data_IF_937612748486
#
_entry.id   IF_937612748486
#
_cell.length_a   1.000
_cell.length_b   1.000
_cell.length_c   1.000
_cell.angle_alpha   90.00
_cell.angle_beta   90.00
_cell.angle_gamma   90.00
#
_symmetry.space_group_name_H-M   'P 1'
#
loop_
_entity.id
_entity.type
_entity.pdbx_description
1 polymer ?
#
# COMPACT_ATOMS: atom_id res chain seq x y z
N UNK A 1 54.45 63.15 9.73
CA UNK A 1 53.74 62.83 8.03
C UNK A 1 53.85 61.46 7.80
N UNK A 2 53.18 61.36 7.41
CA UNK A 2 52.80 59.65 6.44
C UNK A 2 53.71 58.47 7.15
N UNK A 3 53.42 57.55 6.93
CA UNK A 3 51.66 56.37 6.78
C UNK A 3 51.94 55.10 7.49
N UNK A 4 50.53 54.90 7.84
CA UNK A 4 50.51 53.33 8.40
C UNK A 4 50.28 52.33 6.84
N UNK A 5 50.23 50.98 6.84
CA UNK A 5 49.49 50.44 6.35
C UNK A 5 49.16 49.25 7.05
N UNK A 6 47.73 48.51 7.15
CA UNK A 6 46.80 47.81 6.83
C UNK A 6 47.79 46.25 6.09
N UNK A 7 47.43 45.42 6.25
CA UNK A 7 46.03 44.67 6.76
C UNK A 7 45.76 43.47 6.56
N UNK A 8 45.24 42.37 7.64
CA UNK A 8 44.56 41.16 6.64
C UNK A 8 43.90 39.44 7.80
N UNK A 9 42.89 40.23 8.36
CA UNK A 9 42.27 39.00 9.08
C UNK A 9 41.48 37.79 8.13
N UNK A 10 41.61 36.85 8.33
CA UNK A 10 41.19 36.00 7.47
C UNK A 10 39.61 35.24 7.80
N UNK A 11 38.55 35.99 7.30
CA UNK A 11 37.39 35.26 7.84
C UNK A 11 37.25 34.01 6.90
N UNK A 12 37.31 32.92 7.68
CA UNK A 12 36.23 31.32 7.15
C UNK A 12 34.99 31.63 7.06
N UNK A 13 34.48 31.49 5.72
CA UNK A 13 33.31 31.59 5.78
C UNK A 13 33.03 30.29 4.64
N UNK A 14 32.13 29.08 5.83
CA UNK A 14 31.73 28.18 5.55
C UNK A 14 30.61 28.09 4.88
N UNK A 15 30.45 27.80 3.47
CA UNK A 15 29.06 28.10 2.73
C UNK A 15 28.56 26.35 3.42
N UNK A 16 27.39 26.58 3.66
CA UNK A 16 26.07 25.16 4.01
C UNK A 16 25.83 24.83 2.73
N UNK A 17 26.05 23.80 2.66
CA UNK A 17 25.04 23.32 1.23
C UNK A 17 24.08 22.66 2.15
N UNK A 18 22.94 23.28 2.32
CA UNK A 18 21.37 22.81 2.57
C UNK A 18 21.40 21.72 1.71
N UNK A 19 21.66 20.38 2.19
CA UNK A 19 20.45 19.12 1.33
C UNK A 19 19.31 19.34 1.23
N UNK A 20 18.88 20.25 0.26
CA UNK A 20 17.29 20.04 0.12
C UNK A 20 16.63 18.55 -0.81
N UNK A 21 16.32 18.04 0.76
CA UNK A 21 15.47 16.67 0.46
C UNK A 21 14.42 17.37 -0.59
N UNK A 22 13.82 16.17 -1.67
CA UNK A 22 13.30 16.02 -3.02
C UNK A 22 11.91 15.72 -2.06
N UNK A 23 10.68 16.64 -2.35
CA UNK A 23 9.84 16.82 -1.68
C UNK A 23 8.97 15.75 -2.20
N UNK A 24 8.03 15.39 -2.21
CA UNK A 24 6.99 14.43 -2.67
C UNK A 24 6.27 15.15 -3.53
N UNK A 25 6.86 14.21 -4.80
CA UNK A 25 5.77 14.73 -6.26
C UNK A 25 4.81 14.30 -6.12
N UNK A 26 4.00 15.36 -6.54
CA UNK A 26 2.28 15.45 -6.45
C UNK A 26 2.15 15.19 -7.76
N UNK A 27 1.14 13.94 -7.88
CA UNK A 27 0.68 13.83 -9.51
C UNK A 27 -0.76 14.91 -10.02
N UNK A 28 -0.53 15.21 -11.07
CA UNK A 28 -1.78 15.65 -11.23
C UNK A 28 -3.31 15.25 -10.75
N UNK A 29 -3.99 15.92 -10.51
CA UNK A 29 -5.44 15.32 -10.26
C UNK A 29 -6.25 14.83 -11.09
N UNK A 30 -6.37 13.45 -11.65
CA UNK A 30 -6.38 12.71 -12.05
C UNK A 30 -8.04 12.15 -11.76
N UNK A 31 -9.23 12.58 -12.06
CA UNK A 31 -10.51 12.01 -11.88
C UNK A 31 -10.86 12.45 -10.45
N UNK A 32 -10.53 13.84 -10.58
CA UNK A 32 -10.30 14.63 -8.84
C UNK A 32 -9.70 14.14 -7.72
N UNK A 33 -8.80 13.04 -8.10
CA UNK A 33 -8.35 12.11 -7.11
C UNK A 33 -6.75 12.70 -6.52
N UNK A 34 -6.02 12.80 -5.86
CA UNK A 34 -4.89 13.34 -5.55
C UNK A 34 -4.27 12.16 -5.40
N UNK A 35 -3.21 11.95 -6.37
CA UNK A 35 -2.56 10.64 -6.56
C UNK A 35 -0.96 10.43 -6.21
N UNK A 36 -0.41 9.23 -5.35
CA UNK A 36 1.08 8.72 -5.51
C UNK A 36 1.32 7.54 -4.99
N UNK A 37 2.66 6.80 -5.30
CA UNK A 37 2.97 5.85 -5.29
C UNK A 37 3.69 5.83 -4.03
N UNK A 38 3.56 6.69 -2.91
CA UNK A 38 4.46 5.91 -1.51
C UNK A 38 3.20 5.49 -0.64
N UNK A 39 4.10 4.72 -0.06
CA UNK A 39 3.23 3.74 1.05
C UNK A 39 2.13 4.23 1.59
N UNK A 40 0.76 3.87 1.81
CA UNK A 40 -0.05 4.19 2.95
C UNK A 40 -0.15 3.40 4.17
N UNK A 41 -0.06 3.36 5.00
CA UNK A 41 -0.66 3.01 6.34
C UNK A 41 -0.96 3.47 7.61
N UNK A 42 -1.91 2.63 8.27
CA UNK A 42 -2.40 2.85 9.53
C UNK A 42 -2.22 2.01 10.82
N UNK A 43 -1.48 2.70 11.66
CA UNK A 43 -0.66 2.06 12.93
C UNK A 43 -1.63 0.92 13.65
N UNK A 44 -2.90 1.37 13.88
CA UNK A 44 -3.76 0.24 14.60
C UNK A 44 -3.69 -1.27 14.21
N UNK A 45 -4.65 -1.95 15.22
CA UNK A 45 -5.14 -3.51 14.52
C UNK A 45 -6.28 -4.10 15.03
N UNK A 46 -6.23 -5.21 14.58
CA UNK A 46 -7.64 -5.56 15.02
C UNK A 46 -8.20 -6.62 14.97
N UNK A 47 -9.20 -7.84 16.05
CA UNK A 47 -9.32 -9.31 16.15
C UNK A 47 -10.75 -9.27 14.78
N UNK A 48 -11.42 -8.35 14.48
CA UNK A 48 -12.46 -8.59 13.74
C UNK A 48 -11.39 -9.30 12.20
N UNK A 49 -12.33 -10.36 11.95
CA UNK A 49 -11.88 -11.14 11.26
C UNK A 49 -12.03 -10.96 9.44
N UNK A 50 -11.27 -10.62 8.91
CA UNK A 50 -11.57 -10.58 7.21
C UNK A 50 -12.33 -12.04 6.91
N UNK A 51 -13.35 -11.56 5.72
CA UNK A 51 -14.18 -12.39 5.40
C UNK A 51 -14.48 -12.31 3.76
N UNK A 52 -14.06 -11.52 2.98
CA UNK A 52 -14.03 -11.53 1.65
C UNK A 52 -13.14 -10.74 1.22
N UNK A 53 -12.38 -11.02 -0.22
CA UNK A 53 -11.84 -9.69 -1.08
C UNK A 53 -12.37 -9.84 -2.01
N UNK A 54 -12.58 -9.00 -2.94
CA UNK A 54 -13.70 -8.63 -4.29
C UNK A 54 -12.31 -7.30 -5.05
N UNK A 55 -12.51 -7.63 -6.49
CA UNK A 55 -11.82 -6.38 -7.08
C UNK A 55 -13.15 -5.56 -8.18
N UNK A 56 -13.01 -4.85 -8.87
CA UNK A 56 -13.88 -4.29 -9.56
C UNK A 56 -13.20 -3.29 -10.79
N UNK A 57 -13.44 -3.03 -11.82
CA UNK A 57 -12.97 -1.82 -12.75
C UNK A 57 -13.53 -1.01 -12.63
N UNK A 58 -12.79 0.45 -12.67
CA UNK A 58 -13.36 1.94 -12.96
C UNK A 58 -12.42 2.27 -13.40
N UNK A 59 -13.32 3.22 -14.88
CA UNK A 59 -12.93 4.47 -15.54
C UNK A 59 -11.18 4.86 -15.27
N UNK A 60 -11.33 5.12 -14.20
CA UNK A 60 -10.10 5.29 -13.26
C UNK A 60 -8.90 4.55 -12.88
N UNK A 61 -9.57 3.53 -12.57
CA UNK A 61 -8.48 2.66 -11.62
C UNK A 61 -9.07 1.79 -11.65
N UNK A 62 -8.42 0.35 -11.19
CA UNK A 62 -9.29 -0.72 -10.45
C UNK A 62 -9.21 -0.98 -9.05
N UNK A 63 -10.13 -1.69 -8.23
CA UNK A 63 -10.32 -1.65 -7.05
C UNK A 63 -9.92 -2.86 -6.21
N UNK A 64 -9.39 -3.08 -5.59
CA UNK A 64 -9.70 -4.62 -4.60
C UNK A 64 -10.35 -3.46 -3.28
N UNK A 65 -11.47 -4.35 -2.49
CA UNK A 65 -12.12 -4.69 -1.46
C UNK A 65 -12.10 -5.47 -0.61
N UNK A 66 -11.29 -5.83 0.63
CA UNK A 66 -11.06 -6.83 1.50
C UNK A 66 -12.02 -6.33 2.54
N UNK A 67 -13.34 -6.79 3.20
CA UNK A 67 -14.16 -6.93 4.17
C UNK A 67 -13.87 -7.68 5.14
N UNK A 68 -13.89 -7.14 6.56
CA UNK A 68 -13.69 -7.31 7.74
C UNK A 68 -14.89 -7.37 8.61
N UNK A 69 -15.54 -8.53 9.57
CA UNK A 69 -16.21 -8.16 9.93
C UNK A 69 -16.20 -7.83 11.44
N UNK A 70 -16.06 -6.51 11.60
CA UNK A 70 -15.59 -5.34 12.14
C UNK A 70 -14.83 -4.41 11.58
N UNK A 71 -14.08 -3.01 12.53
CA UNK A 71 -13.53 -1.96 11.91
C UNK A 71 -12.16 -2.67 11.38
N UNK A 72 -12.00 -1.72 10.27
CA UNK A 72 -10.33 -1.41 9.94
C UNK A 72 -9.81 -1.08 10.86
N UNK A 73 -8.68 -1.66 11.56
CA UNK A 73 -8.16 -0.70 12.87
C UNK A 73 -6.60 -0.26 11.90
N UNK A 74 -6.34 -1.09 11.32
CA UNK A 74 -4.96 -0.81 10.44
C UNK A 74 -4.54 -1.78 9.37
N UNK A 75 -3.37 -1.19 9.08
CA UNK A 75 -2.81 -2.02 7.29
C UNK A 75 -1.35 -1.13 6.89
N UNK A 76 -0.75 -1.93 6.44
CA UNK A 76 0.41 -1.21 5.29
C UNK A 76 0.11 -1.63 3.84
N UNK A 77 0.35 -0.52 3.16
CA UNK A 77 0.13 -0.72 1.48
C UNK A 77 1.06 -0.30 1.40
N UNK A 78 2.51 -1.11 0.24
CA UNK A 78 3.68 -0.05 -0.14
C UNK A 78 4.02 -1.69 -1.70
N UNK A 79 4.70 -0.64 -2.37
CA UNK A 79 5.44 -1.58 -3.52
C UNK A 79 6.36 -2.13 -2.74
N UNK A 80 6.82 -3.16 -3.54
CA UNK A 80 8.29 -4.11 -3.09
C UNK A 80 7.65 -5.70 -2.90
N UNK A 81 8.60 -6.54 -2.71
CA UNK A 81 8.45 -7.98 -2.25
C UNK A 81 7.90 -8.29 -1.90
N UNK A 82 6.60 -8.99 -2.35
CA UNK A 82 5.06 -9.69 -1.10
C UNK A 82 5.78 -11.29 -0.67
N UNK A 83 5.64 -11.55 0.54
CA UNK A 83 6.23 -12.44 1.47
C UNK A 83 4.99 -13.10 2.14
N UNK A 84 4.64 -14.59 2.28
CA UNK A 84 3.94 -15.25 2.59
C UNK A 84 4.02 -15.09 4.28
N UNK A 85 2.92 -14.83 5.16
CA UNK A 85 2.58 -14.95 6.32
C UNK A 85 3.50 -16.17 7.08
N UNK A 86 4.01 -16.13 8.33
CA UNK A 86 4.46 -16.83 9.07
C UNK A 86 5.85 -18.18 8.11
N UNK A 87 5.73 -18.02 7.30
CA UNK A 87 6.99 -18.38 6.16
C UNK A 87 7.83 -17.30 5.61
N UNK A 88 7.67 -16.45 5.73
CA UNK A 88 8.17 -15.16 4.78
C UNK A 88 8.92 -15.83 3.21
N UNK A 89 8.44 -16.80 2.91
CA UNK A 89 8.75 -17.11 1.48
C UNK A 89 8.34 -16.15 0.25
N UNK A 90 8.80 -15.87 -0.40
CA UNK A 90 8.16 -14.63 -1.68
C UNK A 90 7.28 -15.74 -2.16
N UNK A 91 6.12 -14.81 -2.38
CA UNK A 91 5.45 -14.46 -3.52
C UNK A 91 5.60 -14.11 -5.02
N UNK A 92 5.89 -14.74 -5.69
CA UNK A 92 6.02 -13.94 -7.31
C UNK A 92 4.81 -13.73 -7.45
N UNK A 93 4.90 -12.20 -8.13
CA UNK A 93 3.21 -12.17 -8.68
C UNK A 93 3.82 -11.55 -10.52
N UNK A 94 2.38 -12.18 -10.98
CA UNK A 94 2.40 -11.08 -12.44
C UNK A 94 2.21 -9.61 -12.39
N UNK A 95 2.76 -8.89 -13.65
CA UNK A 95 3.22 -7.68 -13.70
C UNK A 95 4.02 -7.32 -14.01
N UNK A 96 4.25 -6.02 -13.45
CA UNK A 96 5.22 -5.33 -13.47
C UNK A 96 6.00 -4.41 -12.33
N UNK A 97 5.10 -4.36 -11.11
CA UNK A 97 5.54 -4.03 -10.18
C UNK A 97 4.49 -4.68 -8.72
N UNK A 98 5.09 -5.00 -7.91
CA UNK A 98 4.63 -6.06 -6.68
C UNK A 98 3.71 -4.71 -5.78
N UNK A 99 2.72 -4.87 -5.02
CA UNK A 99 2.51 -4.23 -4.17
C UNK A 99 1.75 -5.15 -3.05
N UNK A 100 2.49 -4.36 -1.89
CA UNK A 100 2.38 -5.63 -0.59
C UNK A 100 1.10 -5.21 0.32
N UNK A 101 -0.05 -5.78 0.52
CA UNK A 101 -1.53 -5.12 1.32
C UNK A 101 -1.32 -6.29 2.42
N UNK A 102 -0.58 -5.62 3.25
CA UNK A 102 -0.43 -6.27 4.73
C UNK A 102 -1.84 -6.01 5.73
N UNK A 103 -2.74 -6.55 5.82
CA UNK A 103 -3.75 -5.76 7.21
C UNK A 103 -3.55 -6.52 8.54
N UNK A 104 -3.75 -5.48 9.38
CA UNK A 104 -3.77 -5.78 10.82
C UNK A 104 -4.73 -6.75 11.45
N UNK A 105 -5.21 -7.88 10.65
CA UNK A 105 -6.54 -8.16 11.22
C UNK A 105 -6.11 -9.83 10.73
N UNK A 106 -6.86 -10.51 11.49
CA UNK A 106 -6.77 -12.04 11.15
C UNK A 106 -7.89 -12.74 10.31
N UNK A 107 -7.65 -13.33 9.21
CA UNK A 107 -8.43 -14.43 8.51
C UNK A 107 -8.77 -15.44 9.16
N UNK A 108 -9.22 -15.58 10.55
CA UNK A 108 -9.36 -16.30 11.12
C UNK A 108 -10.28 -16.41 12.18
N UNK A 109 -11.43 -16.74 12.74
CA UNK A 109 -12.18 -16.57 14.12
C UNK A 109 -11.33 -17.06 15.78
N UNK A 110 -11.88 -16.55 16.29
CA UNK A 110 -11.22 -16.67 17.96
C UNK A 110 -11.17 -18.69 18.08
N UNK A 111 -11.89 -19.52 17.12
CA UNK A 111 -11.18 -20.97 17.70
C UNK A 111 -10.38 -21.21 16.32
N UNK A 112 -9.79 -20.31 16.01
CA UNK A 112 -8.42 -21.07 14.85
C UNK A 112 -9.64 -20.85 13.56
N UNK A 113 -10.68 -20.83 13.63
CA UNK A 113 -11.42 -21.47 11.74
C UNK A 113 -10.78 -20.74 11.02
N UNK A 114 -10.87 -20.78 9.59
CA UNK A 114 -10.37 -19.85 8.92
C UNK A 114 -11.63 -19.07 8.53
N UNK A 115 -11.89 -17.67 8.33
CA UNK A 115 -13.40 -17.11 8.11
C UNK A 115 -13.15 -16.55 6.46
N UNK A 116 -11.57 -16.73 5.69
CA UNK A 116 -11.94 -16.37 4.56
C UNK A 116 -10.66 -17.94 3.55
N UNK A 117 -11.63 -18.26 2.92
CA UNK A 117 -10.91 -19.46 2.15
C UNK A 117 -11.00 -19.73 0.82
N UNK A 118 -9.96 -18.98 0.15
CA UNK A 118 -9.71 -18.92 -1.40
C UNK A 118 -9.45 -20.24 -2.14
N UNK A 119 -10.69 -20.11 -2.91
CA UNK A 119 -10.68 -21.62 -4.14
C UNK A 119 -9.05 -21.75 -4.67
N UNK A 120 -8.86 -20.13 -5.31
CA UNK A 120 -7.46 -20.27 -5.95
C UNK A 120 -6.44 -19.55 -5.17
N UNK A 121 -5.88 -19.58 -4.10
CA UNK A 121 -4.91 -18.90 -3.49
C UNK A 121 -3.94 -18.30 -4.53
N UNK A 122 -3.40 -18.58 -5.56
CA UNK A 122 -2.92 -17.78 -6.47
C UNK A 122 -3.33 -16.73 -7.16
N UNK A 123 -4.90 -16.72 -7.33
CA UNK A 123 -5.61 -15.87 -8.15
C UNK A 123 -7.22 -15.82 -7.69
N UNK A 124 -6.55 -15.16 -6.30
CA UNK A 124 -8.16 -14.62 -5.71
C UNK A 124 -9.08 -13.79 -6.67
N UNK A 125 -9.14 -13.49 -7.45
CA UNK A 125 -9.97 -12.77 -8.72
C UNK A 125 -9.53 -13.06 -9.85
N UNK A 126 -10.78 -13.42 -11.42
CA UNK A 126 -10.57 -13.30 -12.27
C UNK A 126 -10.22 -11.80 -12.45
N UNK A 127 -9.11 -10.97 -12.63
CA UNK A 127 -8.51 -10.21 -13.50
C UNK A 127 -8.30 -9.78 -14.42
N UNK A 128 -9.09 -11.03 -15.49
CA UNK A 128 -8.74 -10.61 -17.31
C UNK A 128 -9.86 -8.94 -17.86
N UNK A 129 -8.77 -8.63 -18.51
CA UNK A 129 -9.46 -7.46 -18.90
C UNK A 129 -9.19 -6.27 -17.88
N UNK A 130 -8.55 -5.98 -16.67
CA UNK A 130 -8.44 -5.01 -15.79
C UNK A 130 -7.55 -4.29 -16.61
N UNK A 131 -7.50 -3.30 -16.40
CA UNK A 131 -6.43 -2.02 -16.85
C UNK A 131 -5.14 -2.47 -16.40
N UNK A 132 -5.22 -2.15 -14.96
CA UNK A 132 -3.61 -2.42 -14.14
C UNK A 132 -3.64 -3.50 -13.49
N UNK A 133 -4.60 -4.37 -12.81
CA UNK A 133 -4.53 -5.30 -11.78
C UNK A 133 -4.24 -6.45 -12.73
N UNK A 134 -3.05 -7.81 -12.61
CA UNK A 134 -2.36 -8.40 -13.23
C UNK A 134 -2.33 -9.84 -12.13
N UNK A 135 -2.60 -9.69 -10.92
CA UNK A 135 -2.97 -10.88 -10.32
C UNK A 135 -3.47 -10.64 -8.65
N UNK A 136 -4.24 -11.02 -8.28
CA UNK A 136 -3.72 -11.02 -6.50
C UNK A 136 -3.71 -12.57 -6.02
N UNK A 137 -2.65 -12.49 -5.29
CA UNK A 137 -2.43 -14.01 -4.49
C UNK A 137 -2.73 -13.52 -3.04
N UNK A 138 -2.85 -15.02 -2.04
CA UNK A 138 -2.96 -15.06 -1.03
C UNK A 138 -1.61 -15.36 -0.44
N UNK A 139 -1.43 -14.47 0.57
CA UNK A 139 -0.32 -14.44 1.26
C UNK A 139 -0.42 -15.20 2.27
N UNK A 140 -1.15 -15.74 3.11
CA UNK A 140 -1.67 -16.04 4.47
C UNK A 140 -2.45 -15.23 5.80
N UNK A 141 -2.49 -15.49 6.36
CA UNK A 141 -2.89 -15.12 7.88
C UNK A 141 -2.19 -15.19 8.98
N UNK A 142 -1.53 -14.90 9.64
CA UNK A 142 -0.61 -15.75 10.67
C UNK A 142 -0.38 -14.58 12.17
N UNK A 143 -0.89 -14.60 13.53
CA UNK A 143 -0.66 -13.65 14.48
C UNK A 143 -0.88 -12.42 14.46
N UNK A 144 -2.58 -12.11 13.63
CA UNK A 144 -3.18 -11.21 13.58
C UNK A 144 -2.85 -10.69 12.56
N UNK A 145 -1.92 -10.85 11.27
CA UNK A 145 -1.70 -10.09 10.10
C UNK A 145 -1.99 -10.70 8.56
N UNK A 146 -2.54 -10.51 8.03
CA UNK A 146 -3.72 -10.94 6.66
C UNK A 146 -2.41 -10.09 5.37
N UNK A 147 -1.71 -11.04 4.32
CA UNK A 147 -1.25 -10.45 3.38
C UNK A 147 -1.94 -11.05 2.18
N UNK A 148 -1.86 -9.91 1.37
CA UNK A 148 -2.34 -10.29 0.28
C UNK A 148 -1.09 -9.09 -1.09
N UNK A 149 -0.55 -10.36 -1.75
CA UNK A 149 0.00 -9.70 -2.77
C UNK A 149 -1.18 -9.34 -3.99
N UNK A 150 -0.82 -8.20 -4.57
CA UNK A 150 -1.54 -7.39 -5.42
C UNK A 150 -0.50 -6.99 -6.70
N UNK A 151 0.01 -7.74 -8.14
CA UNK A 151 0.54 -7.75 -9.07
C UNK A 151 -0.15 -6.83 -10.24
N UNK A 152 0.71 -5.96 -10.11
CA UNK A 152 0.41 -4.47 -11.24
C UNK A 152 0.85 -4.54 -12.29
N UNK A 153 0.32 -3.62 -13.52
CA UNK A 153 1.07 -3.76 -14.65
C UNK A 153 2.08 -2.86 -14.33
N UNK A 154 2.46 -2.01 -13.66
CA UNK A 154 3.75 -0.86 -13.19
C UNK A 154 3.88 -0.09 -11.94
N UNK A 155 4.40 0.35 -11.33
CA UNK A 155 4.65 0.99 -9.83
C UNK A 155 3.49 2.15 -10.62
N UNK A 156 2.50 2.17 -10.39
CA UNK A 156 1.08 2.87 -10.27
C UNK A 156 1.14 3.85 -9.05
N UNK A 157 0.12 4.94 -9.60
CA UNK A 157 -0.32 5.68 -8.29
C UNK A 157 -1.66 4.58 -7.52
N UNK A 158 -1.80 4.73 -6.26
CA UNK A 158 -2.78 4.52 -5.73
C UNK A 158 -2.86 5.10 -4.20
N UNK A 159 -4.59 5.10 -3.78
CA UNK A 159 -4.80 5.12 -2.67
C UNK A 159 -5.30 4.23 -1.97
N UNK A 160 -5.44 4.48 -0.34
CA UNK A 160 -5.95 3.15 0.62
C UNK A 160 -6.83 4.26 1.69
N UNK A 161 -8.17 3.66 1.70
CA UNK A 161 -9.15 3.96 2.05
C UNK A 161 -10.10 3.19 3.49
N UNK A 162 -10.88 3.81 4.01
CA UNK A 162 -11.69 2.33 5.07
C UNK A 162 -13.32 3.20 4.20
N UNK A 163 -14.27 1.77 4.29
CA UNK A 163 -15.67 2.57 3.98
C UNK A 163 -16.53 1.72 5.12
N UNK A 164 -17.44 2.05 5.31
CA UNK A 164 -18.49 1.21 6.24
C UNK A 164 -18.92 -0.56 5.49
N UNK A 165 -19.37 -0.84 5.70
CA UNK A 165 -20.12 -2.00 5.42
C UNK A 165 -20.74 -2.35 5.81
N UNK A 166 -22.07 -3.37 5.37
CA UNK A 166 -23.47 -3.73 5.74
C UNK A 166 -22.98 -4.26 7.12
N UNK A 167 -23.92 -3.64 8.35
CA UNK A 167 -24.14 -3.90 9.88
C UNK A 167 -22.85 -3.36 10.35
N UNK A 168 -22.09 -4.63 11.14
CA UNK A 168 -21.19 -3.88 11.62
C UNK A 168 -19.06 -4.57 11.23
N UNK A 169 -19.83 -4.54 9.51
CA UNK A 169 -18.70 -4.50 8.51
C UNK A 169 -18.16 -3.16 8.37
N UNK A 170 -16.41 -3.81 8.08
CA UNK A 170 -16.29 -2.52 7.06
C UNK A 170 -15.38 -3.13 6.25
N UNK A 171 -15.10 -2.02 5.16
CA UNK A 171 -13.92 -2.35 3.68
C UNK A 171 -12.66 -1.67 4.29
N UNK A 172 -11.64 -2.53 3.76
CA UNK A 172 -10.55 -1.92 3.35
C UNK A 172 -10.23 -1.92 1.56
N UNK A 173 -10.12 -0.58 1.18
CA UNK A 173 -10.58 -0.15 -0.10
C UNK A 173 -8.96 0.31 -0.83
N UNK A 174 -8.22 -0.33 -1.91
CA UNK A 174 -6.90 -0.24 -2.26
C UNK A 174 -7.42 0.29 -4.17
N UNK A 175 -7.61 1.39 -4.55
CA UNK A 175 -7.52 1.62 -5.48
C UNK A 175 -6.28 1.82 -5.60
N UNK A 176 -5.74 1.17 -7.49
CA UNK A 176 -4.84 1.82 -8.38
C UNK A 176 -4.81 2.46 -9.58
N UNK A 177 -4.33 3.57 -9.87
CA UNK A 177 -4.76 4.23 -10.89
C UNK A 177 -4.23 3.82 -12.31
N UNK A 178 -5.03 3.82 -13.06
CA UNK A 178 -4.99 3.45 -14.92
C UNK A 178 -3.79 4.30 -15.56
N UNK A 179 -3.55 5.40 -14.74
CA UNK A 179 -2.41 6.42 -14.94
C UNK A 179 -1.65 7.22 -13.82
N UNK A 180 -0.22 7.08 -14.37
CA UNK A 180 0.45 8.53 -13.15
C UNK A 180 0.07 10.34 -14.06
#
# INVERSE_FOLDING_TARGET
MRKLPTWLSVILLVLGLGLVAPGPASAASYCGISWGSAAKSAPGSTTAPITNVRTGRHTCYDRMVVTLRGDVAGYSVRYGTVRAQGSGRVIPLRGGADLAVVIKAPAYNSSGRATYRPAHPKELANVHGYTTFRQLAWGGSFEGYTTIGLGVRARLPFRVFTLDGPGKMSRLVVDVAHRW
#
